data_IF_170502519171
#
_entry.id   IF_170502519171
#
_cell.length_a   1.000
_cell.length_b   1.000
_cell.length_c   1.000
_cell.angle_alpha   90.00
_cell.angle_beta   90.00
_cell.angle_gamma   90.00
#
_symmetry.space_group_name_H-M   'P 1'
#
loop_
_entity.id
_entity.type
_entity.pdbx_description
1 polymer ?
#
# COMPACT_ATOMS: atom_id res chain seq x y z
N UNK A 1 2.97 -15.63 11.18
CA UNK A 1 4.47 -15.93 10.54
C UNK A 1 5.38 -14.98 11.19
N UNK A 2 6.12 -15.73 11.68
CA UNK A 2 7.51 -15.22 12.63
C UNK A 2 8.09 -14.14 12.18
N UNK A 3 8.52 -13.15 12.90
CA UNK A 3 8.91 -11.58 12.21
C UNK A 3 10.32 -11.84 12.19
N UNK A 4 11.20 -11.84 10.98
CA UNK A 4 12.60 -11.94 11.03
C UNK A 4 13.29 -9.90 11.59
N UNK A 5 14.32 -10.26 12.36
CA UNK A 5 14.96 -9.33 12.61
C UNK A 5 15.19 -8.19 11.31
N UNK A 6 14.49 -6.58 11.23
CA UNK A 6 15.23 -5.95 10.28
C UNK A 6 16.59 -6.12 9.30
N UNK A 7 17.40 -6.18 10.16
CA UNK A 7 18.89 -6.07 9.74
C UNK A 7 19.44 -7.12 8.96
N UNK A 8 18.70 -8.97 9.15
CA UNK A 8 18.49 -9.69 8.31
C UNK A 8 17.98 -9.17 7.02
N UNK A 9 16.51 -8.37 6.72
CA UNK A 9 16.15 -8.55 5.73
C UNK A 9 16.71 -7.44 5.03
N UNK A 10 17.46 -6.46 5.35
CA UNK A 10 18.70 -5.34 5.02
C UNK A 10 19.99 -6.09 4.30
N UNK A 11 20.35 -6.55 4.92
CA UNK A 11 21.26 -7.88 4.44
C UNK A 11 20.92 -8.63 3.04
N UNK A 12 19.89 -9.24 3.08
CA UNK A 12 19.32 -10.00 2.35
C UNK A 12 19.53 -9.12 0.68
N UNK A 13 18.69 -8.28 1.26
CA UNK A 13 18.51 -6.66 -0.04
C UNK A 13 19.54 -6.78 -0.61
N UNK A 14 20.83 -6.33 0.52
CA UNK A 14 22.30 -5.78 -0.01
C UNK A 14 22.99 -6.76 -0.92
N UNK A 15 22.90 -7.81 -0.37
CA UNK A 15 23.28 -9.30 -1.16
C UNK A 15 23.11 -10.09 -1.97
N UNK A 16 21.38 -9.32 -2.21
CA UNK A 16 20.59 -10.51 -3.81
C UNK A 16 21.43 -9.91 -4.86
N UNK A 17 21.97 -11.18 -5.84
CA UNK A 17 22.36 -11.07 -6.86
C UNK A 17 21.49 -10.95 -8.02
N UNK A 18 21.87 -10.51 -9.45
CA UNK A 18 21.24 -10.56 -10.76
C UNK A 18 19.77 -11.51 -10.65
N UNK A 19 20.12 -12.27 -10.35
CA UNK A 19 19.09 -13.88 -10.22
C UNK A 19 18.01 -14.12 -9.48
N UNK A 20 18.37 -12.93 -8.31
CA UNK A 20 17.18 -12.86 -6.95
C UNK A 20 16.17 -11.66 -7.67
N UNK A 21 15.52 -11.36 -7.84
CA UNK A 21 14.38 -10.48 -8.15
C UNK A 21 13.75 -10.07 -6.40
N UNK A 22 13.94 -9.01 -5.81
CA UNK A 22 14.00 -7.99 -4.66
C UNK A 22 12.46 -7.78 -5.19
N UNK A 23 11.40 -8.33 -4.29
CA UNK A 23 10.06 -7.66 -4.30
C UNK A 23 9.75 -6.90 -2.82
N UNK A 24 9.68 -5.76 -3.16
CA UNK A 24 9.37 -4.88 -2.06
C UNK A 24 7.65 -4.38 -1.75
N UNK A 25 6.88 -4.74 -0.46
CA UNK A 25 5.80 -4.26 -0.22
C UNK A 25 5.78 -2.73 -0.29
N UNK A 26 4.80 -2.22 -0.52
CA UNK A 26 5.01 -0.72 -0.57
C UNK A 26 4.64 -0.01 1.11
N UNK A 27 3.03 -0.23 1.37
CA UNK A 27 2.54 0.81 2.29
C UNK A 27 3.06 -0.44 3.42
N UNK A 28 3.17 0.64 4.78
CA UNK A 28 4.01 0.02 6.00
C UNK A 28 5.65 -0.45 6.06
N UNK A 29 6.30 -0.96 4.91
CA UNK A 29 7.46 -1.19 4.42
C UNK A 29 8.11 -0.26 3.87
N UNK A 30 8.06 0.22 2.48
CA UNK A 30 9.01 1.30 1.46
C UNK A 30 8.53 2.27 2.29
N UNK A 31 7.06 3.01 2.59
CA UNK A 31 6.91 3.76 2.93
C UNK A 31 6.14 3.47 4.15
N UNK A 32 6.59 4.25 5.15
CA UNK A 32 6.54 3.90 6.60
C UNK A 32 4.83 4.56 6.79
N UNK A 33 4.09 4.24 6.21
CA UNK A 33 2.50 4.86 6.03
C UNK A 33 2.06 4.12 5.41
N UNK A 34 0.32 4.08 5.57
CA UNK A 34 -0.14 3.81 4.56
C UNK A 34 -1.05 4.63 3.54
N UNK A 35 -0.39 4.29 2.21
CA UNK A 35 -0.44 5.39 1.05
C UNK A 35 -1.74 5.47 0.61
N UNK A 36 -3.01 4.97 1.09
CA UNK A 36 -4.03 3.99 0.38
C UNK A 36 -5.12 5.43 1.99
N UNK A 37 -4.16 5.47 3.06
CA UNK A 37 -4.99 6.54 4.55
C UNK A 37 -4.50 7.86 4.33
N UNK A 38 -3.37 7.39 3.87
CA UNK A 38 -2.61 8.95 3.63
C UNK A 38 -3.35 9.76 1.93
N UNK A 39 -3.72 9.71 1.23
CA UNK A 39 -4.24 9.41 0.04
C UNK A 39 -6.02 10.05 -0.15
N UNK A 40 -6.58 9.11 1.24
CA UNK A 40 -7.96 9.36 1.86
C UNK A 40 -8.23 10.92 2.41
N UNK A 41 -6.84 10.74 3.25
CA UNK A 41 -6.58 11.60 3.99
C UNK A 41 -6.46 13.43 3.75
N UNK A 42 -6.14 13.30 2.57
CA UNK A 42 -5.55 14.10 1.00
C UNK A 42 -7.13 15.25 0.48
N UNK A 43 -7.84 14.66 1.13
CA UNK A 43 -9.20 14.25 -0.07
C UNK A 43 -9.84 15.97 0.33
N UNK A 44 -9.98 16.91 -0.62
CA UNK A 44 -10.40 18.43 -0.74
C UNK A 44 -11.78 18.80 -1.58
N UNK A 45 -12.40 19.68 -1.06
CA UNK A 45 -12.58 20.06 0.01
C UNK A 45 -12.49 18.70 1.52
N UNK A 46 -11.80 19.11 2.53
CA UNK A 46 -11.68 18.40 3.50
C UNK A 46 -12.83 17.96 4.09
N UNK A 47 -13.78 18.48 4.47
CA UNK A 47 -15.15 18.45 4.95
C UNK A 47 -16.19 17.54 3.87
N UNK A 48 -15.67 17.78 2.49
CA UNK A 48 -16.80 17.05 1.45
C UNK A 48 -16.56 15.50 1.56
N UNK A 49 -14.92 15.44 1.70
CA UNK A 49 -14.06 13.83 1.34
C UNK A 49 -14.62 13.19 2.86
N UNK A 50 -14.25 13.87 3.95
CA UNK A 50 -14.67 13.24 5.21
C UNK A 50 -15.97 12.57 5.09
N UNK A 51 -17.41 13.57 4.70
CA UNK A 51 -18.53 13.20 4.70
C UNK A 51 -19.22 11.99 3.87
N UNK A 52 -18.51 12.41 2.74
CA UNK A 52 -18.39 10.94 1.40
C UNK A 52 -17.70 9.94 1.64
N UNK A 53 -16.58 9.68 2.66
CA UNK A 53 -16.11 8.09 2.98
C UNK A 53 -17.10 8.11 4.67
N UNK A 54 -17.85 8.64 5.49
CA UNK A 54 -18.24 8.64 5.77
C UNK A 54 -19.63 7.90 5.50
N UNK A 55 -20.09 8.12 4.09
CA UNK A 55 -21.32 7.61 4.04
C UNK A 55 -21.49 6.26 3.15
N UNK A 56 -20.06 5.94 2.36
CA UNK A 56 -19.53 4.85 1.84
C UNK A 56 -19.44 3.87 2.99
N UNK A 57 -18.43 4.24 4.08
CA UNK A 57 -18.62 3.28 5.30
C UNK A 57 -19.95 3.14 5.81
N UNK A 58 -21.32 3.48 5.91
CA UNK A 58 -22.73 3.52 6.19
C UNK A 58 -22.98 2.53 5.03
N UNK A 59 -23.31 2.81 4.19
CA UNK A 59 -23.84 2.50 3.01
C UNK A 59 -22.89 0.77 2.38
N UNK A 60 -21.86 0.88 2.65
CA UNK A 60 -21.08 0.29 2.30
C UNK A 60 -21.66 -0.72 0.90
N UNK A 61 -21.31 -0.23 -0.14
CA UNK A 61 -21.82 -0.85 -1.42
C UNK A 61 -21.16 -1.80 -1.82
N UNK A 62 -19.80 -1.96 -1.25
CA UNK A 62 -18.92 -2.94 -1.76
C UNK A 62 -19.88 -4.49 -1.15
N UNK A 63 -20.81 -4.09 -0.10
CA UNK A 63 -21.56 -5.24 0.27
C UNK A 63 -22.98 -5.55 -0.33
N UNK A 64 -23.03 -5.10 -1.46
CA UNK A 64 -24.18 -5.00 -2.75
C UNK A 64 -23.60 -5.68 -3.67
N UNK A 65 -22.55 -6.14 -4.09
CA UNK A 65 -22.27 -6.55 -5.33
C UNK A 65 -22.44 -8.49 -5.24
N UNK A 66 -22.69 -9.19 -6.27
CA UNK A 66 -22.83 -10.12 -6.43
C UNK A 66 -21.78 -10.89 -6.44
N UNK A 67 -21.60 -12.41 -5.87
CA UNK A 67 -20.41 -13.39 -6.41
C UNK A 67 -18.82 -12.75 -5.94
N UNK A 68 -18.24 -12.74 -6.60
CA UNK A 68 -16.36 -12.92 -6.27
C UNK A 68 -16.26 -11.17 -5.62
N UNK A 69 -16.79 -10.18 -6.12
CA UNK A 69 -16.59 -8.77 -5.83
C UNK A 69 -16.91 -8.23 -4.53
N UNK A 70 -17.71 -9.50 -3.76
CA UNK A 70 -18.46 -9.25 -2.25
C UNK A 70 -17.24 -9.36 -0.93
N UNK A 71 -17.66 -8.39 -0.43
CA UNK A 71 -16.47 -8.36 0.96
C UNK A 71 -15.90 -6.77 0.36
N UNK A 72 -14.93 -6.91 1.89
CA UNK A 72 -14.14 -6.23 2.42
C UNK A 72 -12.89 -5.73 1.67
N UNK A 73 -12.27 -7.04 0.55
CA UNK A 73 -11.20 -6.84 0.08
C UNK A 73 -11.26 -5.83 -1.09
N UNK A 74 -12.68 -5.62 -1.39
CA UNK A 74 -12.86 -4.43 -2.40
C UNK A 74 -13.16 -3.29 -1.87
N UNK A 75 -13.54 -3.23 -0.81
CA UNK A 75 -13.76 -2.08 0.23
C UNK A 75 -12.99 -0.66 -0.22
N UNK A 76 -11.44 -0.74 0.00
CA UNK A 76 -10.39 0.29 -0.61
C UNK A 76 -10.96 0.94 -1.96
N UNK A 77 -11.12 0.17 -2.83
CA UNK A 77 -11.65 0.43 -4.45
C UNK A 77 -12.76 1.50 -4.25
N UNK A 78 -13.97 1.15 -3.79
CA UNK A 78 -15.03 2.22 -3.58
C UNK A 78 -14.30 3.47 -3.01
N UNK A 79 -13.70 3.39 -1.59
CA UNK A 79 -13.29 4.62 -0.85
C UNK A 79 -12.32 5.33 -1.77
N UNK A 80 -11.30 4.85 -2.76
CA UNK A 80 -10.37 5.76 -3.01
C UNK A 80 -11.24 6.11 -4.47
N UNK A 81 -12.52 5.44 -5.18
CA UNK A 81 -12.21 5.46 -6.60
C UNK A 81 -13.57 6.62 -6.78
N UNK A 82 -14.65 6.55 -5.80
CA UNK A 82 -15.91 7.59 -5.90
C UNK A 82 -15.08 8.67 -5.19
N UNK A 83 -14.60 8.75 -4.74
CA UNK A 83 -14.12 10.40 -3.69
C UNK A 83 -13.27 10.90 -5.07
N UNK A 84 -12.42 9.67 -5.47
CA UNK A 84 -11.34 10.37 -6.60
C UNK A 84 -12.73 10.98 -7.69
N UNK A 85 -13.09 10.57 -8.47
CA UNK A 85 -14.05 10.91 -9.26
C UNK A 85 -15.19 11.93 -8.96
N UNK A 86 -15.68 12.50 -7.81
CA UNK A 86 -16.22 13.49 -7.41
C UNK A 86 -15.35 14.69 -6.97
N UNK A 87 -13.91 14.34 -6.67
CA UNK A 87 -13.39 15.40 -6.02
C UNK A 87 -11.88 15.17 -6.99
N UNK A 88 -12.12 15.43 -8.30
CA UNK A 88 -11.07 14.74 -9.42
C UNK A 88 -9.56 15.94 -8.49
N UNK A 89 -9.71 17.45 -8.86
CA UNK A 89 -8.65 18.52 -7.75
C UNK A 89 -7.18 17.43 -7.01
N UNK A 90 -8.10 16.21 -6.18
CA UNK A 90 -7.24 15.74 -5.36
C UNK A 90 -6.04 15.09 -5.36
N UNK A 91 -6.14 14.63 -7.25
CA UNK A 91 -5.03 14.18 -8.01
C UNK A 91 -4.07 14.75 -8.15
N UNK A 92 -4.33 16.31 -8.23
CA UNK A 92 -3.31 17.41 -8.62
C UNK A 92 -2.59 17.66 -6.99
N UNK A 93 -3.50 17.98 -6.13
CA UNK A 93 -2.75 18.04 -4.76
C UNK A 93 -2.17 17.07 -4.05
N UNK A 94 -2.72 15.59 -4.18
CA UNK A 94 -1.65 14.76 -4.21
C UNK A 94 -0.12 14.38 -4.70
N UNK A 95 -0.30 15.00 -5.67
CA UNK A 95 1.10 14.87 -6.34
C UNK A 95 2.42 15.66 -5.30
N UNK A 96 1.76 16.83 -4.36
CA UNK A 96 2.39 17.72 -3.84
C UNK A 96 2.53 17.11 -2.55
N UNK A 97 1.24 16.68 -2.28
CA UNK A 97 1.90 16.03 -1.00
C UNK A 97 2.53 14.66 -0.66
N UNK A 98 2.17 14.04 -1.85
CA UNK A 98 3.50 12.66 -2.20
C UNK A 98 4.86 13.32 -1.89
N UNK A 99 5.18 13.51 -2.69
CA UNK A 99 6.09 14.85 -3.08
C UNK A 99 6.94 14.91 -1.12
N UNK A 100 6.12 15.30 -0.17
CA UNK A 100 6.41 15.46 1.12
C UNK A 100 6.42 14.28 2.12
N UNK A 101 5.06 13.47 1.75
CA UNK A 101 5.25 11.91 2.09
C UNK A 101 6.75 11.10 1.76
N UNK A 102 6.83 11.07 0.61
CA UNK A 102 8.16 10.36 0.22
C UNK A 102 9.74 10.73 0.74
N UNK A 103 9.45 12.51 0.82
CA UNK A 103 10.51 12.63 2.16
C UNK A 103 10.79 12.27 3.56
N UNK A 104 9.37 12.19 4.11
CA UNK A 104 9.45 12.19 5.55
C UNK A 104 9.29 10.60 6.34
N UNK A 105 8.90 10.17 5.34
CA UNK A 105 8.28 8.84 5.47
C UNK A 105 8.74 7.51 4.49
N UNK A 106 9.67 8.06 3.38
CA UNK A 106 10.93 6.67 3.13
C UNK A 106 11.20 6.11 4.12
N UNK A 107 11.54 4.46 4.40
CA UNK A 107 12.04 3.49 4.58
C UNK A 107 14.05 3.52 4.39
N UNK A 108 14.70 4.30 4.77
CA UNK A 108 16.04 4.85 4.48
C UNK A 108 16.92 3.71 4.64
N UNK A 109 16.22 2.44 5.25
CA UNK A 109 17.80 1.90 5.28
C UNK A 109 16.96 0.45 4.04
N UNK A 110 15.90 0.29 3.79
CA UNK A 110 15.71 -0.25 2.48
C UNK A 110 16.35 0.40 1.39
N UNK A 111 16.02 1.84 1.33
CA UNK A 111 16.61 2.56 0.56
C UNK A 111 18.22 2.38 0.07
N UNK A 112 18.68 2.76 1.38
CA UNK A 112 20.37 2.15 1.54
C UNK A 112 20.98 1.42 1.02
N UNK A 113 20.08 0.39 1.41
CA UNK A 113 20.35 -1.28 0.89
C UNK A 113 20.40 -1.45 0.11
N UNK A 114 19.32 -0.93 -1.01
CA UNK A 114 18.99 -1.10 -2.66
C UNK A 114 20.11 -0.20 -3.01
N UNK A 115 20.39 1.13 -3.25
CA UNK A 115 21.55 1.79 -3.11
C UNK A 115 22.98 1.03 -3.27
N UNK A 116 23.27 0.00 -2.55
CA UNK A 116 24.47 -0.65 -2.26
C UNK A 116 24.37 -1.83 -3.57
N UNK A 117 23.52 -2.19 -3.61
CA UNK A 117 23.20 -3.49 -4.69
C UNK A 117 22.45 -2.53 -6.10
N UNK A 118 23.65 -2.67 -6.94
CA UNK A 118 23.16 -2.19 -7.97
C UNK A 118 22.82 -3.39 -9.39
N UNK A 119 22.87 -4.59 -8.67
CA UNK A 119 22.36 -5.82 -9.89
C UNK A 119 21.51 -6.66 -9.64
N UNK A 120 20.94 -6.61 -8.82
CA UNK A 120 19.95 -7.41 -8.46
C UNK A 120 17.58 -6.59 -9.12
N UNK A 121 17.45 -7.27 -9.81
CA UNK A 121 16.24 -6.54 -9.81
C UNK A 121 15.28 -5.95 -8.99
N UNK A 122 14.49 -4.94 -8.84
CA UNK A 122 13.81 -4.23 -8.15
C UNK A 122 12.34 -3.77 -8.35
N UNK A 123 11.59 -4.58 -8.02
CA UNK A 123 10.09 -4.49 -8.29
C UNK A 123 9.73 -4.18 -6.22
N UNK A 124 8.36 -3.03 -7.03
CA UNK A 124 7.75 -2.86 -5.68
C UNK A 124 6.18 -3.22 -6.07
N UNK A 125 5.49 -3.84 -5.24
CA UNK A 125 4.30 -4.68 -4.92
C UNK A 125 3.24 -4.72 -3.97
N UNK A 126 2.03 -3.87 -4.01
CA UNK A 126 1.02 -3.11 -3.63
C UNK A 126 0.16 -3.72 -4.01
N UNK A 127 -1.27 -3.67 -2.97
CA UNK A 127 -2.68 -3.30 -3.15
C UNK A 127 -3.03 -2.13 -3.47
N UNK A 128 -2.49 -1.09 -2.89
CA UNK A 128 -2.71 -0.08 -2.96
C UNK A 128 -2.79 0.60 -4.83
N UNK A 129 -3.26 1.97 -5.18
CA UNK A 129 -3.46 1.95 -6.27
C UNK A 129 -2.24 2.75 -7.06
N UNK A 130 -2.28 2.34 -8.47
CA UNK A 130 -1.05 3.14 -8.87
C UNK A 130 -0.74 4.16 -8.79
N UNK A 131 -1.99 5.03 -9.01
CA UNK A 131 -1.54 6.68 -9.71
C UNK A 131 -1.73 7.14 -8.56
N UNK A 132 -1.44 6.70 -6.86
CA UNK A 132 -1.36 6.66 -5.50
C UNK A 132 0.00 6.72 -4.82
N UNK A 133 0.82 5.25 -5.49
CA UNK A 133 1.86 4.99 -5.28
C UNK A 133 2.74 5.74 -6.21
N UNK A 134 2.88 6.01 -7.82
CA UNK A 134 3.73 6.14 -8.50
C UNK A 134 4.26 7.74 -8.08
N UNK A 135 3.63 8.82 -8.03
CA UNK A 135 3.61 9.75 -7.47
C UNK A 135 4.80 9.71 -5.96
N UNK A 136 4.42 9.06 -4.87
CA UNK A 136 5.12 8.83 -3.61
C UNK A 136 6.95 8.63 -4.41
N UNK A 137 6.95 7.01 -4.95
CA UNK A 137 7.87 6.31 -5.42
C UNK A 137 9.09 7.46 -6.45
N UNK A 138 8.58 8.05 -7.71
CA UNK A 138 8.97 8.62 -8.04
C UNK A 138 9.78 9.99 -7.34
N UNK A 139 9.49 10.00 -6.17
CA UNK A 139 9.94 11.19 -4.95
C UNK A 139 11.09 10.44 -4.30
N UNK A 140 10.92 8.90 -4.57
CA UNK A 140 11.87 7.97 -3.29
C UNK A 140 13.18 8.18 -4.29
N UNK A 141 14.37 8.33 -3.44
CA UNK A 141 15.53 8.73 -4.26
C UNK A 141 15.93 6.48 -4.16
N UNK A 142 15.67 5.89 -4.83
CA UNK A 142 15.88 4.65 -5.48
C UNK A 142 15.52 4.35 -6.86
N UNK A 143 16.18 3.35 -6.85
CA UNK A 143 15.97 2.41 -8.03
C UNK A 143 14.73 1.55 -8.12
N UNK A 144 13.62 1.49 -8.75
CA UNK A 144 12.65 0.57 -9.12
C UNK A 144 12.64 0.74 -10.45
N UNK A 145 12.66 -0.93 -10.74
CA UNK A 145 12.38 -1.38 -12.54
C UNK A 145 11.10 -1.44 -12.76
N UNK A 146 9.96 -1.88 -11.54
CA UNK A 146 8.69 -2.24 -12.18
C UNK A 146 8.16 -1.98 -10.41
N UNK A 147 6.73 -1.03 -11.15
CA UNK A 147 5.45 -1.40 -9.80
C UNK A 147 4.62 -2.51 -10.18
N UNK A 148 4.16 -2.87 -9.16
CA UNK A 148 3.17 -4.07 -9.44
C UNK A 148 2.01 -3.57 -8.75
N UNK A 149 1.08 -2.95 -8.67
CA UNK A 149 0.04 -2.37 -8.27
C UNK A 149 -1.67 -2.56 -8.26
N UNK A 150 -2.46 -2.16 -8.08
CA UNK A 150 -3.80 -2.03 -8.48
C UNK A 150 -4.14 -0.86 -9.78
N UNK A 151 -4.88 -1.09 -10.50
CA UNK A 151 -5.41 -0.30 -11.25
C UNK A 151 -6.43 0.61 -10.63
N UNK A 152 -6.89 1.84 -11.64
CA UNK A 152 -7.68 2.60 -10.94
C UNK A 152 -8.86 1.81 -11.55
N UNK A 153 -9.91 1.83 -12.40
CA UNK A 153 -10.34 0.99 -13.25
C UNK A 153 -10.83 -0.40 -12.63
N UNK A 154 -9.85 -1.58 -12.34
CA UNK A 154 -9.55 -2.57 -12.35
C UNK A 154 -9.34 -3.06 -10.71
N UNK A 155 -9.38 -2.03 -10.34
CA UNK A 155 -8.68 -1.95 -8.92
C UNK A 155 -9.32 -3.12 -7.44
N UNK A 156 -10.86 -3.44 -8.11
CA UNK A 156 -11.58 -4.26 -7.60
C UNK A 156 -11.11 -5.67 -7.87
N UNK A 157 -10.94 -5.71 -8.80
CA UNK A 157 -10.59 -7.05 -9.77
C UNK A 157 -8.98 -7.64 -9.20
N UNK A 158 -8.37 -6.21 -9.05
CA UNK A 158 -6.69 -6.78 -8.87
C UNK A 158 -6.55 -6.48 -7.77
N UNK A 159 -7.49 -6.22 -6.63
CA UNK A 159 -7.38 -6.34 -5.05
C UNK A 159 -8.03 -7.96 -4.14
N UNK A 160 -8.73 -8.43 -5.54
CA UNK A 160 -9.44 -9.54 -5.27
C UNK A 160 -8.56 -11.02 -5.52
N UNK A 161 -8.10 -10.67 -6.35
CA UNK A 161 -7.26 -11.33 -6.93
C UNK A 161 -5.67 -11.27 -5.93
N UNK A 162 -5.20 -10.37 -5.96
CA UNK A 162 -4.20 -10.27 -4.38
C UNK A 162 -2.74 -10.61 -5.13
N UNK A 163 -2.03 -10.22 -4.21
CA UNK A 163 -0.29 -9.86 -4.48
C UNK A 163 0.52 -10.45 -5.58
N UNK A 164 0.03 -11.98 -4.96
CA UNK A 164 0.46 -13.22 -5.74
C UNK A 164 0.19 -13.51 -6.94
N UNK A 165 -0.96 -13.55 -7.27
CA UNK A 165 -1.93 -13.50 -8.45
C UNK A 165 -1.51 -12.55 -9.65
N UNK A 166 -1.17 -10.94 -9.22
CA UNK A 166 -0.91 -10.18 -9.55
C UNK A 166 0.46 -10.09 -9.79
N UNK A 167 1.58 -10.42 -8.90
CA UNK A 167 2.76 -10.76 -9.07
C UNK A 167 2.97 -12.07 -10.51
N UNK A 168 2.37 -12.83 -10.72
CA UNK A 168 2.47 -13.94 -11.45
C UNK A 168 1.80 -13.49 -13.53
N UNK A 169 1.32 -12.40 -13.08
CA UNK A 169 1.23 -11.68 -14.58
C UNK A 169 1.90 -10.86 -15.16
N UNK A 170 3.37 -10.57 -14.25
CA UNK A 170 4.90 -9.98 -13.88
C UNK A 170 5.87 -10.84 -14.34
N UNK A 171 6.11 -11.34 -13.62
CA UNK A 171 7.05 -12.43 -13.41
C UNK A 171 6.75 -14.03 -14.08
N UNK A 172 7.80 -14.71 -14.15
CA UNK A 172 7.62 -16.12 -14.76
C UNK A 172 7.53 -16.43 -12.59
N UNK A 173 6.98 -17.94 -12.93
CA UNK A 173 6.97 -18.92 -11.88
C UNK A 173 8.25 -19.18 -11.22
N UNK A 174 9.46 -19.61 -12.03
CA UNK A 174 10.82 -19.59 -11.40
C UNK A 174 11.45 -18.40 -10.86
N UNK A 175 11.26 -17.24 -11.54
CA UNK A 175 11.42 -15.57 -10.89
C UNK A 175 10.65 -15.53 -9.60
N UNK A 176 9.85 -15.58 -9.23
CA UNK A 176 8.92 -15.78 -7.98
C UNK A 176 9.47 -16.51 -7.08
N UNK A 177 9.92 -18.05 -7.41
CA UNK A 177 10.58 -18.80 -6.81
C UNK A 177 11.73 -18.81 -6.00
N UNK A 178 12.62 -17.80 -6.82
CA UNK A 178 14.00 -17.46 -6.24
C UNK A 178 13.81 -15.58 -5.84
N UNK A 179 12.77 -15.53 -5.84
CA UNK A 179 12.80 -14.07 -5.28
C UNK A 179 12.94 -13.83 -3.73
N UNK A 180 13.27 -12.67 -3.47
CA UNK A 180 13.61 -12.16 -2.04
C UNK A 180 12.52 -10.58 -1.68
N UNK A 181 11.50 -11.45 -1.12
CA UNK A 181 10.39 -10.43 -0.88
C UNK A 181 10.22 -10.24 0.97
N UNK A 182 10.05 -8.57 1.07
CA UNK A 182 10.18 -7.83 2.12
C UNK A 182 8.83 -7.29 2.26
N UNK A 183 8.14 -7.53 3.32
CA UNK A 183 6.72 -7.22 3.65
C UNK A 183 6.54 -7.34 5.40
N UNK A 184 5.45 -5.90 5.37
CA UNK A 184 4.94 -6.20 6.76
C UNK A 184 3.66 -6.81 6.99
N UNK A 185 3.00 -6.72 5.94
CA UNK A 185 2.02 -7.69 5.92
C UNK A 185 1.86 -9.58 6.14
N UNK A 186 0.55 -9.58 6.50
CA UNK A 186 -0.26 -10.96 6.60
C UNK A 186 -0.71 -11.14 5.11
N UNK A 187 -1.17 -10.46 4.38
CA UNK A 187 -1.75 -10.67 3.23
C UNK A 187 -1.03 -10.92 2.52
N UNK A 188 0.23 -11.10 2.68
CA UNK A 188 1.25 -11.31 1.36
C UNK A 188 1.63 -12.95 1.67
N UNK A 189 0.88 -13.68 2.64
CA UNK A 189 1.06 -14.83 2.97
C UNK A 189 1.26 -15.81 1.52
N UNK A 190 0.45 -15.50 0.71
CA UNK A 190 0.59 -16.25 -0.54
C UNK A 190 1.89 -16.32 -1.23
N UNK A 191 2.13 -15.26 -1.42
CA UNK A 191 3.85 -14.98 -1.86
C UNK A 191 5.17 -15.33 -1.08
N UNK A 192 4.89 -14.83 0.53
CA UNK A 192 5.91 -15.92 1.55
C UNK A 192 5.95 -16.94 1.34
N UNK A 193 4.86 -17.52 1.14
CA UNK A 193 4.77 -19.19 1.22
C UNK A 193 5.38 -19.48 -0.12
N UNK A 194 5.64 -19.05 -1.35
CA UNK A 194 6.00 -19.26 -2.67
C UNK A 194 7.83 -18.76 -2.82
N UNK A 195 8.04 -17.49 -2.21
CA UNK A 195 9.67 -17.15 -2.92
C UNK A 195 10.73 -17.87 -1.57
N UNK A 196 11.77 -17.43 -2.17
CA UNK A 196 13.03 -18.46 -1.91
C UNK A 196 13.18 -18.08 -0.41
N UNK A 197 13.17 -16.26 -0.01
CA UNK A 197 13.61 -15.46 0.78
C UNK A 197 12.68 -14.80 0.95
N UNK A 198 11.35 -15.29 2.29
CA UNK A 198 10.69 -14.66 2.94
C UNK A 198 11.12 -13.55 3.74
N UNK A 199 11.12 -12.22 3.60
CA UNK A 199 11.34 -11.93 4.83
C UNK A 199 9.77 -10.63 5.35
N UNK A 200 9.32 -11.60 6.66
CA UNK A 200 8.34 -10.48 7.30
C UNK A 200 8.93 -9.54 8.70
N UNK A 201 8.74 -8.52 7.94
CA UNK A 201 9.23 -8.03 8.87
C UNK A 201 8.62 -6.34 9.65
N UNK A 202 8.16 -6.06 10.75
CA UNK A 202 7.57 -4.66 11.29
C UNK A 202 8.65 -3.87 11.55
N UNK A 203 8.37 -2.97 10.79
CA UNK A 203 9.03 -1.69 11.09
C UNK A 203 9.16 -0.71 11.73
N UNK A 204 10.00 -0.53 12.97
CA UNK A 204 9.55 0.65 13.99
C UNK A 204 9.48 1.78 13.55
N UNK A 205 9.55 2.22 12.75
CA UNK A 205 9.22 3.60 12.40
C UNK A 205 7.84 3.56 11.53
N UNK A 206 7.23 2.17 11.42
CA UNK A 206 5.87 2.51 10.64
C UNK A 206 4.76 3.36 11.60
N UNK A 207 3.47 3.53 10.87
CA UNK A 207 2.41 4.31 11.61
C UNK A 207 1.28 4.13 11.39
N UNK A 208 0.77 3.30 11.69
CA UNK A 208 -1.00 3.17 11.58
C UNK A 208 -2.02 4.34 11.50
N UNK A 209 -2.35 5.25 10.79
CA UNK A 209 -3.16 6.34 11.34
C UNK A 209 -4.13 6.56 10.29
N UNK A 210 -5.70 6.36 10.72
CA UNK A 210 -6.71 6.07 10.34
C UNK A 210 -6.62 7.99 9.68
N UNK A 211 -7.31 7.83 8.31
CA UNK A 211 -7.86 9.12 7.57
C UNK A 211 -8.65 10.09 8.46
N UNK A 212 -8.53 11.05 8.54
CA UNK A 212 -8.93 12.07 9.52
C UNK A 212 -9.39 11.96 10.73
N UNK A 213 -7.98 11.38 11.14
CA UNK A 213 -8.33 11.09 12.79
C UNK A 213 -8.07 12.25 13.24
N UNK A 214 -6.78 13.51 12.84
CA UNK A 214 -6.81 14.93 13.10
C UNK A 214 -8.09 15.94 12.63
N UNK A 215 -9.62 15.31 12.47
CA UNK A 215 -10.54 15.99 11.98
C UNK A 215 -11.34 16.34 12.99
N UNK A 216 -11.93 17.50 13.30
CA UNK A 216 -13.04 18.20 14.80
C UNK A 216 -14.21 16.94 14.45
N UNK A 217 -14.78 16.82 13.44
CA UNK A 217 -16.07 16.07 13.48
C UNK A 217 -15.60 14.82 13.41
N UNK A 218 -14.66 13.95 13.24
CA UNK A 218 -14.26 12.32 13.76
C UNK A 218 -14.60 12.64 15.23
N UNK A 219 -14.13 13.47 16.22
CA UNK A 219 -14.18 12.75 17.42
C UNK A 219 -15.26 13.36 17.67
N UNK A 220 -16.17 14.10 17.23
CA UNK A 220 -18.05 14.15 18.06
C UNK A 220 -18.80 12.48 17.40
N UNK A 221 -18.38 12.39 15.98
CA UNK A 221 -18.38 10.95 15.69
C UNK A 221 -18.57 9.92 16.35
N UNK A 222 -17.22 9.85 16.88
CA UNK A 222 -16.86 8.50 17.76
C UNK A 222 -17.54 9.13 19.15
N UNK A 223 -17.81 9.97 19.54
CA UNK A 223 -18.48 10.12 20.92
C UNK A 223 -20.09 9.97 20.57
N UNK A 224 -20.64 10.07 19.49
CA UNK A 224 -22.21 9.87 19.09
C UNK A 224 -22.11 8.19 18.69
N UNK A 225 -21.52 7.74 18.34
CA UNK A 225 -21.50 6.47 18.47
C UNK A 225 -21.40 5.35 19.48
N UNK A 226 -20.38 6.01 20.59
CA UNK A 226 -20.63 5.46 21.85
C UNK A 226 -21.82 5.53 22.56
N UNK A 227 -22.63 6.78 22.27
CA UNK A 227 -23.83 7.32 23.03
C UNK A 227 -24.63 6.05 22.82
N UNK A 228 -24.55 5.54 21.05
CA UNK A 228 -25.81 4.89 20.86
C UNK A 228 -25.50 3.32 21.01
N UNK A 229 -24.37 2.62 21.24
CA UNK A 229 -23.87 1.53 21.40
C UNK A 229 -23.81 1.41 22.96
N UNK A 230 -23.62 2.11 24.09
CA UNK A 230 -24.25 2.00 25.25
C UNK A 230 -25.48 2.01 25.84
#
# INVERSE_FOLDING_TARGET
MNTIDSQKSLAAIANATKETTVILDFDETLLLRNSTAEYINSLRPRLIGFVLIMLLKIIRPWCWLPGIFRGNQTKDWYLVTIPTILLPWTLLLWQQKAQRLAKDYSNLEIISAIKRNTEAPVIVASLGFNFIITPLLQNMPMRCDRLVSCRFWQGASDRQQGKLLMMQKVLSPSAIKTALLVTDSEDDLGLLQVVQQPCFVLWSGAKYVDPFQDFWLNALVKKLKKLIKG
#
